data_IF_240571981608
#
_entry.id   IF_240571981608
#
_cell.length_a   1.000
_cell.length_b   1.000
_cell.length_c   1.000
_cell.angle_alpha   90.00
_cell.angle_beta   90.00
_cell.angle_gamma   90.00
#
_symmetry.space_group_name_H-M   'P 1'
#
loop_
_entity.id
_entity.type
_entity.pdbx_description
1 polymer ?
#
# COMPACT_ATOMS: atom_id res chain seq x y z
N UNK A 1 -1.37 -2.75 -15.84
CA UNK A 1 -1.16 -1.84 -16.23
C UNK A 1 -2.07 -1.20 -15.25
N UNK A 2 -2.44 0.43 -15.59
CA UNK A 2 -2.27 1.03 -14.89
C UNK A 2 -4.19 1.73 -16.10
N UNK A 3 -5.33 2.28 -14.97
CA UNK A 3 -6.21 2.68 -15.73
C UNK A 3 -5.95 3.84 -16.35
N UNK A 4 -6.13 4.72 -17.39
CA UNK A 4 -6.48 5.88 -17.74
C UNK A 4 -6.53 6.99 -16.91
N UNK A 5 -7.21 6.93 -16.26
CA UNK A 5 -7.00 8.04 -14.63
C UNK A 5 -5.82 7.94 -14.06
N UNK A 6 -5.28 6.97 -13.91
CA UNK A 6 -3.37 6.95 -13.04
C UNK A 6 -2.84 7.31 -14.15
N UNK A 7 -2.89 6.95 -15.55
CA UNK A 7 -2.00 6.98 -16.48
C UNK A 7 -1.14 8.46 -16.34
N UNK A 8 -2.11 9.76 -16.12
CA UNK A 8 -1.70 11.10 -16.16
C UNK A 8 -0.98 11.36 -15.32
N UNK A 9 -1.48 10.32 -13.60
CA UNK A 9 -1.05 10.78 -12.46
C UNK A 9 0.46 10.25 -11.89
N UNK A 10 0.75 8.52 -12.70
CA UNK A 10 1.68 7.87 -12.22
C UNK A 10 2.71 8.39 -13.06
N UNK A 11 3.64 9.71 -13.27
CA UNK A 11 4.90 10.00 -13.78
C UNK A 11 6.28 9.36 -13.39
N UNK A 12 7.10 9.29 -13.70
CA UNK A 12 8.38 9.06 -13.13
C UNK A 12 8.57 10.09 -12.18
N UNK A 13 8.02 11.37 -12.47
CA UNK A 13 8.83 12.35 -11.55
C UNK A 13 7.46 12.35 -10.15
N UNK A 14 6.09 11.86 -9.86
CA UNK A 14 5.31 11.87 -9.17
C UNK A 14 6.04 9.94 -8.14
N UNK A 15 6.65 9.37 -8.94
CA UNK A 15 6.58 7.85 -8.18
C UNK A 15 7.99 8.36 -7.53
N UNK A 16 8.59 9.20 -8.03
CA UNK A 16 10.17 9.54 -7.25
C UNK A 16 9.71 10.34 -6.11
N UNK A 17 8.93 11.48 -6.51
CA UNK A 17 8.42 12.36 -5.12
C UNK A 17 7.88 11.31 -3.87
N UNK A 18 6.91 10.15 -4.52
CA UNK A 18 6.70 9.14 -3.43
C UNK A 18 7.19 8.69 -2.38
N UNK A 19 8.56 7.76 -3.31
CA UNK A 19 9.82 7.16 -2.68
C UNK A 19 10.47 7.91 -2.12
N UNK A 20 10.71 9.09 -1.97
CA UNK A 20 11.16 10.73 -1.28
C UNK A 20 10.62 10.95 0.22
N UNK A 21 8.89 11.16 -0.33
CA UNK A 21 8.03 11.05 0.86
C UNK A 21 8.08 10.02 1.76
N UNK A 22 8.11 9.04 1.20
CA UNK A 22 8.23 7.21 1.97
C UNK A 22 9.07 7.49 2.57
N UNK A 23 10.44 7.85 2.12
CA UNK A 23 11.28 7.80 3.05
C UNK A 23 12.24 8.55 3.58
N UNK A 24 11.21 9.94 3.85
CA UNK A 24 11.38 11.07 4.55
C UNK A 24 10.34 10.41 5.72
N UNK A 25 9.28 9.64 5.55
CA UNK A 25 8.10 10.23 6.87
C UNK A 25 8.15 8.35 7.25
N UNK A 26 8.66 7.37 6.29
CA UNK A 26 8.58 6.09 7.19
C UNK A 26 9.67 5.49 7.73
N UNK A 27 10.77 5.82 6.42
CA UNK A 27 12.12 5.56 6.81
C UNK A 27 11.82 4.42 5.47
N UNK A 28 13.64 3.70 5.40
CA UNK A 28 14.04 3.08 4.49
C UNK A 28 13.25 1.21 4.49
N UNK A 29 12.53 1.20 3.85
CA UNK A 29 11.71 -0.59 3.47
C UNK A 29 12.65 -1.47 3.91
N UNK A 30 12.31 -2.59 4.80
CA UNK A 30 13.52 -3.54 5.10
C UNK A 30 12.24 -4.85 4.90
N UNK A 31 11.38 -4.92 5.04
CA UNK A 31 10.34 -5.98 4.43
C UNK A 31 9.08 -5.61 3.89
N UNK A 32 8.58 -6.35 2.99
CA UNK A 32 6.98 -6.22 2.20
C UNK A 32 6.67 -7.68 2.02
N UNK A 33 5.38 -7.99 2.91
CA UNK A 33 4.69 -9.84 3.24
C UNK A 33 3.39 -8.88 2.39
N UNK A 34 2.70 -9.88 1.32
CA UNK A 34 1.66 -10.51 1.14
C UNK A 34 0.71 -10.63 2.16
N UNK A 35 -0.13 -10.11 2.59
CA UNK A 35 -1.22 -10.09 3.35
C UNK A 35 -2.18 -10.55 3.31
N UNK A 36 -2.83 -10.27 2.29
CA UNK A 36 -4.31 -10.79 1.51
C UNK A 36 -4.66 -10.18 0.25
N UNK A 37 -5.46 -10.87 -0.44
CA UNK A 37 -6.17 -10.65 -1.93
C UNK A 37 -7.75 -11.14 -1.40
N UNK A 38 -8.46 -10.39 -2.03
CA UNK A 38 -9.42 -9.51 -1.82
C UNK A 38 -10.46 -9.22 -2.80
N UNK A 39 -11.78 -10.08 -3.59
CA UNK A 39 -12.20 -9.72 -4.64
C UNK A 39 -13.28 -9.06 -4.16
N UNK A 40 -14.06 -8.26 -4.79
CA UNK A 40 -15.51 -7.50 -5.18
C UNK A 40 -16.08 -7.30 -5.97
N UNK A 41 -17.22 -7.39 -6.07
CA UNK A 41 -17.72 -7.10 -7.39
C UNK A 41 -17.81 -6.05 -8.22
N UNK A 42 -17.13 -5.23 -8.19
CA UNK A 42 -16.29 -3.86 -9.06
C UNK A 42 -14.46 -3.91 -9.04
N UNK A 43 -13.98 -5.26 -8.61
CA UNK A 43 -12.50 -5.08 -9.20
C UNK A 43 -11.76 -5.63 -7.62
N UNK A 44 -10.50 -5.87 -7.84
CA UNK A 44 -9.95 -6.46 -7.19
C UNK A 44 -9.13 -5.70 -6.01
N UNK A 45 -8.79 -6.10 -4.74
CA UNK A 45 -7.58 -5.38 -3.80
C UNK A 45 -6.71 -6.50 -3.29
N UNK A 46 -5.56 -5.48 -3.62
CA UNK A 46 -4.15 -6.75 -2.74
C UNK A 46 -3.18 -5.91 -1.69
N UNK A 47 -3.37 -6.59 -0.82
CA UNK A 47 -2.87 -5.73 0.63
C UNK A 47 -1.04 -6.37 0.42
N UNK A 48 -0.39 -5.66 1.22
CA UNK A 48 0.67 -5.50 1.71
C UNK A 48 1.03 -5.36 2.57
N UNK A 49 1.91 -5.96 3.35
CA UNK A 49 2.69 -4.79 5.24
C UNK A 49 3.59 -4.91 5.29
N UNK A 50 4.40 -3.47 4.80
CA UNK A 50 5.73 -3.22 4.70
C UNK A 50 5.91 -3.28 5.97
N UNK A 51 7.29 -3.07 6.60
CA UNK A 51 8.03 -2.45 7.67
C UNK A 51 9.26 -2.22 6.81
N UNK A 52 9.21 -0.94 8.14
CA UNK A 52 10.03 0.16 8.28
C UNK A 52 11.33 0.14 9.15
N UNK A 53 12.40 0.70 9.12
CA UNK A 53 13.56 0.38 10.02
C UNK A 53 13.50 1.49 10.98
N UNK A 54 12.41 2.25 10.97
CA UNK A 54 11.54 3.48 12.13
C UNK A 54 10.77 2.37 13.19
N UNK A 55 10.29 0.97 13.03
CA UNK A 55 9.56 0.05 13.55
C UNK A 55 7.88 0.68 13.24
N UNK A 56 8.23 1.32 11.91
CA UNK A 56 6.53 1.80 11.52
C UNK A 56 6.08 0.51 10.51
N UNK A 57 5.17 -0.05 10.66
CA UNK A 57 4.32 -1.27 10.14
C UNK A 57 3.31 0.04 9.26
N UNK A 58 3.21 -0.35 7.41
CA UNK A 58 2.62 0.42 6.68
C UNK A 58 1.33 -0.56 5.74
N UNK A 59 0.61 -0.59 5.29
CA UNK A 59 -0.81 -1.22 4.92
C UNK A 59 -0.27 -0.74 3.58
N UNK A 60 -0.21 -0.81 2.50
CA UNK A 60 0.10 -1.07 1.05
C UNK A 60 -1.09 -1.90 0.27
N UNK A 61 -2.20 -0.64 0.00
CA UNK A 61 -3.23 -0.99 -0.86
C UNK A 61 -3.35 -0.93 -2.03
N UNK A 62 -3.58 -2.03 -3.29
CA UNK A 62 -3.74 -1.65 -4.57
C UNK A 62 -5.06 -2.07 -4.75
N UNK A 63 -5.88 -1.44 -5.44
CA UNK A 63 -7.35 -1.45 -5.41
C UNK A 63 -7.14 -1.63 -7.56
N UNK A 64 -7.58 -2.74 -8.08
CA UNK A 64 -7.97 -2.96 -9.75
C UNK A 64 -9.09 -2.67 -9.47
N UNK A 65 -9.76 -2.53 -10.91
CA UNK A 65 -11.39 -2.34 -11.33
C UNK A 65 -11.33 -4.09 -12.01
N UNK A 66 -11.93 -4.20 -12.70
CA UNK A 66 -12.43 -5.37 -13.80
C UNK A 66 -11.95 -6.02 -14.41
N UNK A 67 -11.23 -5.11 -15.12
CA UNK A 67 -10.19 -4.87 -16.00
C UNK A 67 -8.47 -5.61 -15.65
N UNK A 68 -8.52 -5.39 -14.31
CA UNK A 68 -7.13 -5.69 -13.77
C UNK A 68 -6.07 -4.61 -14.12
N UNK A 69 -7.35 -3.36 -14.35
CA UNK A 69 -5.85 -2.22 -14.26
C UNK A 69 -6.22 -1.87 -12.69
N UNK A 70 -4.48 -1.01 -12.63
CA UNK A 70 -4.67 -0.67 -11.38
C UNK A 70 -5.23 0.94 -11.33
N UNK A 71 -6.42 1.13 -10.60
CA UNK A 71 -6.51 2.48 -10.33
C UNK A 71 -6.67 3.26 -9.15
N UNK A 72 -6.18 2.20 -8.16
CA UNK A 72 -5.66 3.45 -7.14
C UNK A 72 -4.25 2.85 -5.84
N UNK A 73 -3.92 3.19 -5.47
CA UNK A 73 -3.03 3.04 -4.36
C UNK A 73 -2.78 3.73 -3.27
N UNK A 74 -2.80 2.93 -2.15
CA UNK A 74 -2.57 3.77 -0.39
C UNK A 74 -2.10 3.40 0.13
N UNK A 75 -1.04 3.90 0.84
CA UNK A 75 -0.29 3.83 1.90
C UNK A 75 -0.99 4.02 3.51
N UNK A 76 -0.98 3.04 4.22
CA UNK A 76 -1.72 3.70 5.72
C UNK A 76 -0.64 3.37 6.70
N UNK A 77 -0.45 4.29 7.16
CA UNK A 77 0.25 3.68 8.53
C UNK A 77 -0.97 2.90 9.95
N UNK A 78 -0.25 1.98 10.02
CA UNK A 78 -0.80 0.81 10.92
C UNK A 78 -0.70 1.40 11.92
N UNK A 79 -1.51 1.80 13.11
CA UNK A 79 -1.07 2.15 14.16
C UNK A 79 -0.26 1.03 14.74
N UNK A 80 0.67 0.59 15.71
CA UNK A 80 1.52 -0.71 16.32
C UNK A 80 -0.41 -0.99 16.99
N UNK A 81 -1.00 -1.68 17.19
CA UNK A 81 -2.07 -1.88 18.38
C UNK A 81 -0.74 -2.73 18.92
N UNK A 82 -0.19 -2.87 20.04
CA UNK A 82 0.12 -3.17 21.03
C UNK A 82 -1.29 -4.33 21.56
N UNK A 83 -1.16 -5.67 21.03
CA UNK A 83 -2.02 -6.49 21.19
C UNK A 83 -1.37 -7.67 22.60
N UNK A 84 -1.63 -6.58 23.56
CA UNK A 84 -1.94 -7.56 24.35
C UNK A 84 -3.54 -7.52 24.62
N UNK A 85 -4.23 -8.13 25.29
CA UNK A 85 -5.91 -8.56 25.12
C UNK A 85 -6.28 -8.91 23.48
N UNK A 86 -7.32 -9.79 23.77
CA UNK A 86 -8.45 -10.92 24.81
C UNK A 86 -8.10 -11.95 24.09
N UNK A 87 -7.66 -13.10 24.88
CA UNK A 87 -8.48 -14.41 24.87
C UNK A 87 -9.50 -13.98 25.62
N UNK A 88 -10.67 -14.60 25.22
CA UNK A 88 -11.80 -14.47 25.85
C UNK A 88 -12.91 -15.34 25.20
#
# INVERSE_FOLDING_TARGET
DFADSLKNTVTEQAYSKLQRDVKVQMGTLTEAKFYSYQRFDQGDRVTYIASFDNANLVAIVFSFDKDLKLVNFALTPMQQQNSQAAAE
#
